data_IF_925114150978
#
_entry.id   IF_925114150978
#
_cell.length_a   1.000
_cell.length_b   1.000
_cell.length_c   1.000
_cell.angle_alpha   90.00
_cell.angle_beta   90.00
_cell.angle_gamma   90.00
#
_symmetry.space_group_name_H-M   'P 1'
#
loop_
_entity.id
_entity.type
_entity.pdbx_description
1 polymer ?
#
# COMPACT_ATOMS: atom_id res chain seq x y z
N UNK A 1 -3.82 -61.28 -39.00
CA UNK A 1 -2.76 -59.91 -38.31
C UNK A 1 -3.63 -58.95 -37.90
N UNK A 2 -3.35 -58.67 -36.56
CA UNK A 2 -3.71 -57.99 -35.46
C UNK A 2 -3.28 -56.44 -35.45
N UNK A 3 -4.25 -55.63 -35.26
CA UNK A 3 -4.00 -54.71 -35.34
C UNK A 3 -3.27 -53.59 -34.01
N UNK A 4 -2.86 -52.67 -34.24
CA UNK A 4 -2.40 -51.59 -33.02
C UNK A 4 -2.50 -50.38 -33.55
N UNK A 5 -3.21 -49.52 -33.39
CA UNK A 5 -3.38 -47.86 -32.76
C UNK A 5 -2.84 -47.55 -31.19
N UNK A 6 -1.80 -46.98 -31.69
CA UNK A 6 -1.76 -45.84 -30.07
C UNK A 6 -2.40 -44.47 -30.07
N UNK A 7 -3.19 -44.90 -28.59
CA UNK A 7 -3.90 -43.91 -28.12
C UNK A 7 -3.06 -43.07 -27.54
N UNK A 8 -3.23 -41.69 -28.13
CA UNK A 8 -2.91 -40.41 -27.41
C UNK A 8 -3.90 -39.68 -26.40
N UNK A 9 -3.25 -39.88 -25.56
CA UNK A 9 -3.61 -39.34 -23.69
C UNK A 9 -3.35 -38.23 -24.02
N UNK A 10 -4.38 -37.39 -23.99
CA UNK A 10 -4.34 -35.70 -23.58
C UNK A 10 -4.25 -35.63 -22.23
N UNK A 11 -3.54 -35.35 -21.44
CA UNK A 11 -3.54 -35.09 -20.04
C UNK A 11 -3.84 -33.36 -19.88
N UNK A 12 -5.29 -33.01 -19.55
CA UNK A 12 -5.83 -32.12 -19.44
C UNK A 12 -5.49 -31.57 -17.85
N UNK A 13 -4.46 -30.69 -17.66
CA UNK A 13 -3.98 -30.26 -16.02
C UNK A 13 -5.08 -29.48 -15.88
N UNK A 14 -6.33 -29.60 -15.09
CA UNK A 14 -6.86 -28.44 -14.37
C UNK A 14 -6.03 -27.70 -13.31
N UNK A 15 -5.43 -26.31 -13.45
CA UNK A 15 -4.88 -25.84 -12.85
C UNK A 15 -5.96 -25.35 -11.95
N UNK A 16 -6.22 -25.83 -10.72
CA UNK A 16 -7.11 -25.04 -9.65
C UNK A 16 -6.10 -24.13 -8.72
N UNK A 17 -7.03 -22.84 -9.44
CA UNK A 17 -6.82 -21.58 -9.02
C UNK A 17 -7.51 -21.16 -7.63
N UNK A 18 -6.33 -21.87 -6.54
CA UNK A 18 -7.02 -21.67 -4.98
C UNK A 18 -6.78 -20.13 -4.88
N UNK A 19 -8.23 -19.32 -5.30
CA UNK A 19 -8.25 -18.16 -4.66
C UNK A 19 -7.80 -18.53 -3.45
N UNK A 20 -7.04 -17.52 -2.38
CA UNK A 20 -6.45 -17.17 -1.25
C UNK A 20 -7.77 -16.63 -0.50
N UNK A 21 -8.61 -16.53 -0.34
CA UNK A 21 -9.36 -16.30 0.61
C UNK A 21 -8.99 -14.97 1.90
N UNK A 22 -8.61 -13.42 1.24
CA UNK A 22 -8.17 -12.77 2.66
C UNK A 22 -9.05 -13.11 3.71
N UNK A 23 -8.92 -13.41 4.63
CA UNK A 23 -9.60 -13.88 5.99
C UNK A 23 -10.13 -12.15 6.40
N UNK A 24 -11.08 -11.90 6.69
CA UNK A 24 -11.98 -11.05 6.65
C UNK A 24 -12.42 -10.06 5.80
N UNK A 25 -12.07 -9.98 4.36
CA UNK A 25 -13.32 -9.72 3.45
C UNK A 25 -14.54 -10.60 3.17
N UNK A 26 -14.40 -11.87 3.00
CA UNK A 26 -15.04 -12.93 2.70
C UNK A 26 -16.71 -12.87 3.01
N UNK A 27 -17.24 -11.87 3.92
CA UNK A 27 -18.64 -11.90 4.37
C UNK A 27 -18.90 -10.79 3.92
N UNK A 28 -18.17 -10.04 3.25
CA UNK A 28 -19.09 -8.83 2.69
C UNK A 28 -19.16 -9.02 1.48
N UNK A 29 -18.51 -10.12 1.20
CA UNK A 29 -18.46 -10.33 -0.73
C UNK A 29 -19.39 -9.88 -1.54
N UNK A 30 -20.66 -9.37 -1.42
CA UNK A 30 -21.70 -8.55 -2.16
C UNK A 30 -21.76 -6.91 -2.41
N UNK A 31 -20.32 -6.61 -1.59
CA UNK A 31 -20.25 -5.33 -1.65
C UNK A 31 -19.69 -4.95 -3.01
N UNK A 32 -18.76 -5.74 -3.62
CA UNK A 32 -17.62 -5.29 -5.04
C UNK A 32 -18.62 -5.34 -6.35
N UNK A 33 -19.98 -5.60 -6.18
CA UNK A 33 -20.54 -5.53 -7.75
C UNK A 33 -21.36 -4.52 -8.10
N UNK A 34 -21.41 -3.62 -7.80
CA UNK A 34 -22.07 -2.19 -7.51
C UNK A 34 -21.28 -1.22 -7.47
N UNK A 35 -19.83 -0.50 -7.78
CA UNK A 35 -19.11 0.20 -7.49
C UNK A 35 -18.85 0.82 -8.89
N UNK A 36 -19.07 1.68 -9.56
CA UNK A 36 -18.92 2.35 -10.53
C UNK A 36 -17.82 4.07 -10.22
N UNK A 37 -16.68 3.87 -10.72
CA UNK A 37 -15.80 4.98 -10.28
C UNK A 37 -16.11 6.08 -11.50
N UNK A 38 -16.61 5.72 -12.20
CA UNK A 38 -16.98 6.53 -14.03
C UNK A 38 -16.86 8.20 -14.20
N UNK A 39 -17.72 8.50 -12.82
CA UNK A 39 -17.78 10.03 -11.98
C UNK A 39 -16.78 10.67 -11.68
N UNK A 40 -15.44 9.77 -11.20
CA UNK A 40 -14.58 10.30 -10.03
C UNK A 40 -13.23 10.98 -11.76
N UNK A 41 -12.69 11.84 -11.53
CA UNK A 41 -11.67 12.20 -11.89
C UNK A 41 -10.02 11.54 -11.70
N UNK A 42 -9.21 11.75 -12.62
CA UNK A 42 -8.30 10.63 -12.50
C UNK A 42 -7.33 11.05 -11.38
N UNK A 43 -7.16 12.76 -10.74
CA UNK A 43 -6.67 12.30 -9.34
C UNK A 43 -7.11 11.94 -7.90
N UNK A 44 -8.50 12.17 -7.91
CA UNK A 44 -9.34 11.58 -7.20
C UNK A 44 -9.14 10.38 -7.23
N UNK A 45 -9.11 9.28 -8.19
CA UNK A 45 -8.77 7.54 -8.63
C UNK A 45 -7.34 7.18 -8.17
N UNK A 46 -6.34 8.45 -8.27
CA UNK A 46 -5.03 8.06 -7.86
C UNK A 46 -4.60 8.29 -6.38
N UNK A 47 -5.62 9.12 -5.98
CA UNK A 47 -5.49 9.56 -4.34
C UNK A 47 -6.60 7.98 -3.68
N UNK A 48 -7.42 7.55 -4.18
CA UNK A 48 -8.01 6.66 -4.21
C UNK A 48 -7.27 5.27 -3.55
N UNK A 49 -5.99 5.26 -5.01
CA UNK A 49 -5.30 4.20 -5.03
C UNK A 49 -4.06 4.21 -3.79
N UNK A 50 -3.56 5.15 -4.14
CA UNK A 50 -2.33 5.27 -2.90
C UNK A 50 -3.38 4.94 -1.36
N UNK A 51 -4.73 5.89 -1.03
CA UNK A 51 -5.03 5.38 0.58
C UNK A 51 -5.60 3.98 0.55
N UNK A 52 -5.92 3.43 -0.39
CA UNK A 52 -6.16 1.57 -0.04
C UNK A 52 -4.89 1.20 0.03
N UNK A 53 -4.06 1.49 -0.91
CA UNK A 53 -2.79 0.64 -0.20
C UNK A 53 -2.02 0.80 0.89
N UNK A 54 -2.22 1.81 1.31
CA UNK A 54 -1.88 2.09 3.08
C UNK A 54 -2.93 1.61 4.01
N UNK A 55 -4.21 1.49 3.50
CA UNK A 55 -5.15 0.77 4.49
C UNK A 55 -4.72 -0.95 4.18
N UNK A 56 -4.89 -1.32 3.06
CA UNK A 56 -5.00 -2.56 2.37
C UNK A 56 -3.47 -3.45 3.64
N UNK A 57 -2.31 -2.42 4.09
CA UNK A 57 -1.12 -2.78 4.46
C UNK A 57 -1.31 -2.89 6.05
N UNK A 58 -2.11 -1.60 6.48
CA UNK A 58 -2.22 -1.73 7.81
C UNK A 58 -3.12 -2.41 8.40
N UNK A 59 -4.50 -2.97 7.89
CA UNK A 59 -5.44 -4.44 7.61
C UNK A 59 -4.43 -6.13 7.88
N UNK A 60 -3.65 -5.98 6.32
CA UNK A 60 -2.31 -6.96 6.37
C UNK A 60 -1.45 -6.98 7.55
N UNK A 61 -0.98 -6.25 8.41
CA UNK A 61 -0.34 -5.97 9.82
C UNK A 61 -0.48 -6.34 10.51
N UNK A 62 -1.92 -6.19 10.77
CA UNK A 62 -2.66 -6.30 12.26
C UNK A 62 -2.97 -7.86 11.89
N UNK A 63 -3.36 -8.42 10.70
CA UNK A 63 -3.38 -10.27 10.54
C UNK A 63 -2.38 -11.31 10.34
N UNK A 64 -1.14 -10.15 9.76
CA UNK A 64 -0.31 -11.08 9.34
C UNK A 64 1.09 -10.35 9.97
N UNK A 65 1.98 -11.95 10.49
CA UNK A 65 3.26 -10.91 11.04
C UNK A 65 4.67 -10.89 10.31
N UNK A 66 4.52 -11.44 9.09
CA UNK A 66 4.88 -11.28 8.04
C UNK A 66 4.66 -11.25 6.69
N UNK A 67 4.75 -10.52 5.67
CA UNK A 67 4.46 -10.30 4.41
C UNK A 67 5.03 -8.74 3.87
N UNK A 68 5.27 -9.70 2.42
CA UNK A 68 6.04 -8.88 2.00
C UNK A 68 5.08 -8.05 0.42
N UNK A 69 4.08 -8.88 -0.24
CA UNK A 69 2.95 -8.22 -1.07
C UNK A 69 1.68 -7.57 -0.51
N UNK A 70 1.30 -6.90 -0.44
CA UNK A 70 0.59 -6.02 -0.09
C UNK A 70 -1.00 -6.91 -1.00
N UNK A 71 -2.24 -7.26 -0.42
CA UNK A 71 -2.75 -8.35 -0.99
C UNK A 71 -3.89 -6.95 -1.75
N UNK A 72 -3.86 -7.31 -3.25
CA UNK A 72 -4.63 -6.55 -4.34
C UNK A 72 -6.02 -6.79 -3.83
N UNK A 73 -6.54 -8.05 -3.25
CA UNK A 73 -7.90 -7.79 -2.75
C UNK A 73 -8.46 -6.39 -2.11
N UNK A 74 -7.65 -6.25 -0.63
CA UNK A 74 -7.47 -5.71 0.20
C UNK A 74 -7.59 -4.08 -0.66
N UNK A 75 -6.43 -3.89 -1.40
CA UNK A 75 -6.81 -2.85 -2.01
C UNK A 75 -7.79 -2.42 -2.85
N UNK A 76 -8.22 -3.41 -3.58
CA UNK A 76 -9.44 -3.62 -4.28
C UNK A 76 -10.81 -3.09 -3.61
N UNK A 77 -10.37 -3.66 -2.31
CA UNK A 77 -11.93 -3.52 -1.23
C UNK A 77 -11.84 -2.15 -0.57
N UNK A 78 -10.35 -1.86 -0.40
CA UNK A 78 -10.60 -0.01 0.29
C UNK A 78 -11.06 1.38 -0.52
N UNK A 79 -10.15 0.44 -2.06
CA UNK A 79 -10.74 1.37 -3.02
C UNK A 79 -12.24 1.42 -3.40
N UNK A 80 -13.05 0.71 -3.52
CA UNK A 80 -14.27 0.78 -3.53
C UNK A 80 -15.46 1.11 -2.35
N UNK A 81 -15.01 0.78 -1.19
CA UNK A 81 -15.39 1.82 -0.28
C UNK A 81 -15.16 3.26 -0.32
N UNK A 82 -14.28 3.51 -0.98
CA UNK A 82 -14.16 5.06 -0.95
C UNK A 82 -14.94 5.63 -1.91
N UNK A 83 -14.86 4.93 -3.09
CA UNK A 83 -15.86 5.69 -4.31
C UNK A 83 -17.25 5.41 -4.32
N UNK A 84 -17.25 4.84 -2.84
CA UNK A 84 -19.55 4.17 -2.87
C UNK A 84 -19.27 5.55 -1.97
N UNK A 85 -18.80 6.21 -1.01
CA UNK A 85 -18.44 7.08 -0.23
C UNK A 85 -18.83 8.54 -1.29
N UNK A 86 -17.96 8.57 -1.54
CA UNK A 86 -17.60 9.83 -3.14
C UNK A 86 -18.62 9.99 -3.67
N UNK A 87 -19.57 8.72 -4.36
CA UNK A 87 -20.14 8.86 -5.37
C UNK A 87 -21.83 8.86 -4.93
N UNK A 88 -21.54 8.99 -3.49
CA UNK A 88 -23.13 8.84 -2.53
C UNK A 88 -23.11 10.37 -2.77
N UNK A 89 -24.88 10.51 -2.69
CA UNK A 89 -25.43 11.98 -2.15
C UNK A 89 -24.43 12.99 -0.75
N UNK A 90 -24.43 12.15 -0.05
CA UNK A 90 -23.92 12.58 1.04
C UNK A 90 -22.27 12.79 0.98
N UNK A 91 -21.68 11.84 0.47
CA UNK A 91 -19.82 12.23 0.26
C UNK A 91 -19.79 13.59 -0.78
N UNK A 92 -20.81 13.87 -2.03
CA UNK A 92 -20.41 14.61 -3.16
C UNK A 92 -21.20 15.90 -2.59
N UNK A 93 -22.11 16.09 -1.54
CA UNK A 93 -21.96 17.86 -0.65
C UNK A 93 -20.85 17.67 -0.06
N UNK A 94 -20.00 17.17 0.34
CA UNK A 94 -18.96 17.45 1.26
C UNK A 94 -17.74 17.67 0.79
N UNK A 95 -17.49 17.04 -0.57
CA UNK A 95 -16.27 17.07 -1.04
C UNK A 95 -14.88 16.90 -0.33
N UNK A 96 -15.49 16.06 1.24
CA UNK A 96 -14.05 15.52 1.91
C UNK A 96 -13.38 14.39 1.54
N UNK A 97 -14.33 13.68 0.56
CA UNK A 97 -13.62 11.66 -0.23
C UNK A 97 -12.28 12.45 -0.89
N UNK A 98 -12.66 13.35 -1.96
CA UNK A 98 -11.53 13.76 -3.27
C UNK A 98 -10.54 14.65 -2.30
N UNK A 99 -10.14 15.20 -0.84
CA UNK A 99 -9.22 15.61 -0.58
C UNK A 99 -8.49 14.80 1.39
N UNK A 100 -8.74 14.24 1.06
CA UNK A 100 -8.46 13.29 2.22
C UNK A 100 -7.26 12.81 2.11
N UNK A 101 -6.10 12.54 2.12
CA UNK A 101 -4.90 12.35 1.89
C UNK A 101 -4.06 11.35 3.16
N UNK A 102 -4.19 9.90 3.54
CA UNK A 102 -3.57 9.63 4.09
C UNK A 102 -1.80 9.99 4.65
N UNK A 103 -2.04 10.75 6.02
CA UNK A 103 -0.22 10.40 5.96
C UNK A 103 0.20 9.46 6.26
N UNK A 104 1.31 9.58 5.24
CA UNK A 104 2.35 8.50 4.88
C UNK A 104 3.49 8.08 5.96
N UNK A 105 3.36 7.39 7.34
CA UNK A 105 4.29 6.92 8.18
C UNK A 105 5.10 6.12 7.44
N UNK A 106 4.57 5.20 6.45
CA UNK A 106 5.35 4.34 5.88
C UNK A 106 5.30 4.32 4.32
N UNK A 107 6.39 4.66 3.86
CA UNK A 107 5.97 5.07 2.31
C UNK A 107 6.49 3.67 1.51
N UNK A 108 5.27 2.72 0.86
CA UNK A 108 5.18 1.78 0.42
C UNK A 108 5.88 1.57 -0.94
N UNK A 109 6.90 2.44 -1.65
CA UNK A 109 7.29 2.47 -2.92
C UNK A 109 9.03 2.82 -2.76
N UNK A 110 9.35 3.58 -1.19
CA UNK A 110 10.19 3.89 -1.54
C UNK A 110 10.82 3.35 -0.27
N UNK A 111 12.54 2.95 -0.65
CA UNK A 111 13.58 2.71 0.40
C UNK A 111 14.77 4.08 0.57
N UNK A 112 14.91 4.33 1.90
CA UNK A 112 16.45 4.68 2.01
C UNK A 112 17.33 4.25 2.66
N UNK A 113 18.34 3.57 1.68
CA UNK A 113 19.43 2.90 2.32
C UNK A 113 21.08 3.23 2.35
N UNK A 114 21.65 3.45 3.48
CA UNK A 114 23.01 3.79 3.37
C UNK A 114 23.80 2.56 3.58
N UNK A 115 24.32 2.22 2.44
CA UNK A 115 25.48 1.04 2.58
C UNK A 115 26.67 1.21 2.77
N UNK A 116 27.43 0.33 3.97
CA UNK A 116 28.39 0.25 4.44
C UNK A 116 29.76 0.53 3.39
N UNK A 117 30.43 2.11 3.17
CA UNK A 117 31.07 2.44 2.50
C UNK A 117 32.39 1.74 1.64
N UNK A 118 32.72 0.83 2.04
CA UNK A 118 33.89 -0.44 2.19
C UNK A 118 33.38 -1.36 1.04
N UNK A 119 31.92 -1.40 1.15
CA UNK A 119 31.40 -2.86 -0.41
C UNK A 119 31.86 -2.14 -1.50
N UNK A 120 32.50 -2.59 -2.54
CA UNK A 120 32.17 -2.84 -3.88
C UNK A 120 31.23 -1.85 -4.40
N UNK A 121 29.95 -2.67 -4.39
CA UNK A 121 28.51 -1.93 -5.20
C UNK A 121 28.16 -0.55 -4.49
N UNK A 122 29.07 0.27 -3.90
CA UNK A 122 28.52 1.90 -3.78
C UNK A 122 28.68 2.37 -4.79
N UNK A 123 30.21 1.90 -5.65
CA UNK A 123 30.33 2.40 -6.85
C UNK A 123 29.39 2.06 -7.58
N UNK A 124 28.73 0.57 -8.08
CA UNK A 124 27.98 0.10 -9.02
C UNK A 124 26.41 1.48 -8.85
N UNK A 125 26.18 1.09 -7.53
CA UNK A 125 24.89 2.34 -7.38
C UNK A 125 25.09 3.82 -7.60
N UNK A 126 26.39 4.32 -7.68
CA UNK A 126 26.35 5.96 -8.57
C UNK A 126 26.50 5.84 -9.88
N UNK A 127 26.65 4.07 -10.17
CA UNK A 127 26.23 4.40 -12.00
C UNK A 127 25.01 3.70 -12.20
N UNK A 128 23.86 4.29 -11.37
CA UNK A 128 22.59 3.12 -11.47
C UNK A 128 22.91 1.77 -11.76
N UNK A 129 23.42 0.99 -11.07
CA UNK A 129 23.56 -0.46 -11.32
C UNK A 129 23.17 -0.90 -10.27
N UNK A 130 21.79 -1.43 -10.06
CA UNK A 130 21.08 -1.58 -8.90
C UNK A 130 21.62 -2.90 -8.17
N UNK A 131 22.65 -3.91 -8.93
CA UNK A 131 23.39 -5.16 -8.21
C UNK A 131 24.34 -4.96 -7.64
N UNK A 132 24.48 -5.76 -6.66
CA UNK A 132 25.61 -5.40 -5.92
C UNK A 132 26.13 -6.96 -6.00
N UNK A 133 26.52 -7.85 -6.58
CA UNK A 133 27.08 -9.08 -6.44
C UNK A 133 26.81 -9.74 -5.38
N UNK A 134 26.07 -9.58 -4.11
CA UNK A 134 25.29 -10.14 -3.10
C UNK A 134 24.15 -10.35 -3.14
N UNK A 135 24.27 -12.06 -3.64
CA UNK A 135 23.04 -12.58 -3.82
C UNK A 135 21.20 -12.53 -3.38
N UNK A 136 21.91 -12.82 -2.15
CA UNK A 136 20.42 -12.43 -1.12
C UNK A 136 19.58 -11.43 -1.45
N UNK A 137 20.64 -9.92 -1.91
CA UNK A 137 20.28 -8.43 -1.68
C UNK A 137 19.77 -8.25 -3.64
N UNK A 138 20.37 -9.02 -4.13
CA UNK A 138 19.97 -8.85 -5.17
C UNK A 138 18.50 -9.42 -5.89
N UNK A 139 18.32 -10.86 -5.32
CA UNK A 139 17.14 -11.33 -5.47
C UNK A 139 16.48 -10.47 -4.62
N UNK A 140 16.45 -9.71 -3.87
CA UNK A 140 15.15 -9.15 -3.17
C UNK A 140 14.81 -7.96 -3.65
N UNK A 141 15.71 -7.30 -4.27
CA UNK A 141 16.05 -6.23 -4.87
C UNK A 141 15.29 -6.19 -6.17
N UNK A 142 15.76 -7.26 -6.74
CA UNK A 142 14.78 -7.83 -8.61
C UNK A 142 13.49 -8.24 -8.68
N UNK A 143 13.32 -9.01 -7.73
CA UNK A 143 12.38 -9.63 -7.05
C UNK A 143 10.73 -8.88 -6.61
N UNK A 144 11.39 -7.71 -6.72
CA UNK A 144 10.34 -6.32 -6.47
C UNK A 144 10.62 -5.71 -7.03
N UNK A 145 11.44 -5.72 -8.10
CA UNK A 145 11.31 -4.53 -9.11
C UNK A 145 11.89 -3.19 -8.66
N UNK A 146 12.85 -2.93 -7.54
CA UNK A 146 13.43 -2.05 -6.99
C UNK A 146 14.68 -1.46 -8.18
N UNK A 147 14.55 0.10 -8.52
CA UNK A 147 15.61 0.84 -9.21
C UNK A 147 16.18 1.90 -8.59
N UNK A 148 16.84 2.74 -9.00
CA UNK A 148 17.94 3.63 -8.19
C UNK A 148 17.30 4.55 -8.26
N UNK A 149 16.57 5.43 -7.59
CA UNK A 149 15.90 6.77 -8.34
C UNK A 149 17.02 8.16 -7.83
N UNK A 150 17.29 8.23 -6.66
CA UNK A 150 18.60 9.11 -6.62
C UNK A 150 19.36 9.09 -5.26
N UNK A 151 20.43 9.66 -5.48
CA UNK A 151 21.78 9.43 -4.24
C UNK A 151 22.31 10.70 -3.74
N UNK A 152 22.12 10.77 -2.03
CA UNK A 152 22.11 11.55 -1.54
C UNK A 152 23.69 11.53 -0.93
N UNK A 153 24.15 12.76 -0.88
CA UNK A 153 25.95 12.56 -0.47
C UNK A 153 25.98 13.74 0.70
N UNK A 154 26.25 13.20 2.34
CA UNK A 154 25.90 13.89 3.20
C UNK A 154 27.67 14.00 3.15
N UNK A 155 28.40 14.69 2.84
CA UNK A 155 30.03 14.60 3.16
C UNK A 155 30.02 15.22 4.82
N UNK A 156 29.65 15.92 5.39
CA UNK A 156 29.62 16.49 7.00
C UNK A 156 29.01 15.39 7.99
N UNK A 157 28.49 14.56 7.75
CA UNK A 157 28.20 13.38 8.69
C UNK A 157 28.75 11.71 7.97
N UNK A 158 29.44 12.23 6.92
CA UNK A 158 30.12 11.14 6.24
C UNK A 158 29.26 9.97 5.74
N UNK A 159 27.89 9.91 4.97
CA UNK A 159 27.10 9.51 4.87
C UNK A 159 26.54 9.28 3.45
N UNK A 160 26.57 8.42 2.72
CA UNK A 160 25.81 8.40 1.43
C UNK A 160 24.82 7.32 0.96
N UNK A 161 23.31 8.19 1.12
CA UNK A 161 22.25 7.47 1.18
C UNK A 161 21.82 7.05 -0.38
N UNK A 162 21.04 6.09 -0.73
CA UNK A 162 20.03 5.74 -2.12
C UNK A 162 18.97 6.02 -1.60
N UNK A 163 17.83 6.25 -2.37
CA UNK A 163 16.59 6.69 -2.09
C UNK A 163 16.39 5.12 -3.74
N UNK A 164 15.88 4.25 -3.42
CA UNK A 164 15.52 3.17 -4.09
C UNK A 164 13.99 3.22 -3.86
N UNK A 165 13.52 3.18 -5.47
CA UNK A 165 11.77 3.00 -5.93
C UNK A 165 11.59 2.28 -6.58
N UNK A 166 10.26 1.66 -6.58
CA UNK A 166 9.01 0.92 -6.86
C UNK A 166 7.95 1.41 -7.79
N UNK A 167 7.26 0.53 -8.72
CA UNK A 167 5.79 1.64 -9.21
C UNK A 167 5.11 1.52 -8.37
N UNK A 168 4.85 -0.31 -8.15
CA UNK A 168 3.59 -0.49 -7.22
C UNK A 168 4.19 -0.43 -5.47
N UNK A 169 2.79 -0.79 -4.77
CA UNK A 169 3.47 -0.62 -3.17
C UNK A 169 3.44 -1.90 -2.70
N UNK A 170 4.68 -1.79 -2.02
CA UNK A 170 4.78 -2.93 -1.02
C UNK A 170 5.38 -2.66 0.66
N UNK A 171 5.30 -4.06 1.17
CA UNK A 171 5.65 -3.99 2.60
C UNK A 171 6.92 -3.64 2.56
N UNK A 172 7.61 -2.41 2.19
CA UNK A 172 8.34 -1.59 2.43
C UNK A 172 9.47 -2.13 3.90
N UNK A 173 8.75 -1.44 5.02
CA UNK A 173 9.54 -2.44 6.57
C UNK A 173 9.77 -3.63 6.30
N UNK A 174 8.76 -4.52 5.70
CA UNK A 174 9.52 -5.47 5.25
C UNK A 174 10.60 -6.01 4.40
N UNK A 175 10.71 -5.38 3.66
CA UNK A 175 11.98 -5.37 2.84
C UNK A 175 13.28 -4.64 3.30
N UNK A 176 13.15 -3.47 4.21
CA UNK A 176 14.31 -3.14 4.57
C UNK A 176 15.26 -3.87 5.74
N UNK A 177 13.95 -4.32 6.90
CA UNK A 177 14.33 -5.35 7.67
C UNK A 177 14.73 -6.46 7.44
N UNK A 178 14.50 -7.14 6.29
CA UNK A 178 15.23 -8.21 5.08
C UNK A 178 16.82 -7.34 4.77
N UNK A 179 16.72 -6.63 4.29
CA UNK A 179 18.37 -5.63 3.93
C UNK A 179 18.81 -5.47 5.31
N UNK A 180 18.37 -4.68 6.18
CA UNK A 180 19.40 -4.61 7.52
C UNK A 180 19.93 -5.89 7.74
N UNK A 181 19.25 -7.02 8.01
CA UNK A 181 19.92 -8.19 8.76
C UNK A 181 21.00 -8.70 8.12
N UNK A 182 21.07 -8.22 6.47
CA UNK A 182 22.45 -8.66 5.76
C UNK A 182 23.61 -8.25 6.18
N UNK A 183 23.66 -6.76 7.27
CA UNK A 183 24.46 -6.28 7.53
C UNK A 183 25.51 -5.75 6.62
N UNK A 184 25.14 -5.68 5.48
CA UNK A 184 25.73 -4.50 4.34
C UNK A 184 25.20 -2.96 4.39
N UNK A 185 24.28 -2.99 5.48
CA UNK A 185 24.26 -1.70 5.45
C UNK A 185 24.05 -1.15 6.79
N UNK A 186 24.55 0.16 6.96
CA UNK A 186 23.92 1.49 8.09
C UNK A 186 22.59 1.72 8.21
N UNK A 187 22.35 1.89 7.25
CA UNK A 187 20.68 2.23 7.44
C UNK A 187 20.36 1.31 6.13
N UNK A 188 18.86 0.82 6.61
CA UNK A 188 18.00 0.18 5.84
C UNK A 188 16.50 0.92 6.16
N UNK A 189 15.74 1.92 5.40
CA UNK A 189 14.69 2.04 6.16
C UNK A 189 13.77 2.51 5.19
N UNK A 190 12.35 2.73 5.58
CA UNK A 190 11.33 3.04 4.36
C UNK A 190 11.45 4.52 4.26
N UNK A 191 11.54 5.27 3.20
CA UNK A 191 11.22 6.45 2.77
C UNK A 191 10.37 7.25 3.57
N UNK A 192 9.57 7.15 4.89
CA UNK A 192 8.64 7.87 5.59
C UNK A 192 8.24 9.02 6.10
N UNK A 193 7.45 9.96 6.26
CA UNK A 193 7.50 10.69 7.18
C UNK A 193 7.46 10.82 8.64
N UNK A 194 7.95 11.59 9.09
CA UNK A 194 7.55 11.73 10.55
C UNK A 194 6.66 13.33 11.02
N UNK A 195 5.42 12.77 12.14
CA UNK A 195 4.72 14.31 12.02
C UNK A 195 2.91 13.22 12.48
N UNK A 196 2.66 14.13 12.16
CA UNK A 196 0.84 13.52 12.12
C UNK A 196 -0.14 13.89 11.05
N UNK A 197 -0.82 13.56 10.75
CA UNK A 197 -1.69 13.87 9.37
C UNK A 197 -3.33 13.80 9.32
N UNK A 198 -3.76 13.90 7.99
CA UNK A 198 -4.95 12.98 7.79
C UNK A 198 -5.21 11.82 7.88
N UNK A 199 -6.21 10.99 8.07
CA UNK A 199 -6.25 9.50 8.12
C UNK A 199 -7.43 9.42 7.71
N UNK A 200 -7.84 7.48 7.28
CA UNK A 200 -9.01 6.95 6.86
C UNK A 200 -9.18 6.08 8.01
N UNK A 201 -10.10 5.70 8.81
CA UNK A 201 -10.48 4.64 9.76
C UNK A 201 -11.59 3.89 9.33
N UNK A 202 -11.26 2.42 9.25
CA UNK A 202 -12.35 1.93 8.16
C UNK A 202 -13.01 0.40 9.08
N UNK A 203 -14.08 0.76 10.10
CA UNK A 203 -14.55 -0.48 11.12
C UNK A 203 -15.56 -1.03 10.93
N UNK A 204 -15.62 -2.30 10.67
CA UNK A 204 -16.36 -3.26 10.51
C UNK A 204 -17.83 -3.30 11.85
N UNK A 205 -18.86 -3.21 11.05
CA UNK A 205 -20.23 -3.71 12.25
C UNK A 205 -20.63 -4.76 11.53
N UNK A 206 -21.69 -5.43 11.86
CA UNK A 206 -22.38 -6.60 11.29
C UNK A 206 -22.96 -6.56 9.61
N UNK A 207 -23.43 -5.55 9.91
CA UNK A 207 -24.27 -4.98 8.74
C UNK A 207 -24.02 -3.68 7.89
N UNK A 208 -23.12 -3.25 8.50
CA UNK A 208 -22.36 -1.82 7.48
C UNK A 208 -20.55 -1.70 8.04
N UNK A 209 -20.03 -1.49 7.82
CA UNK A 209 -18.72 -0.58 7.72
C UNK A 209 -19.15 0.64 7.96
N UNK A 210 -18.21 1.54 9.32
CA UNK A 210 -18.18 2.52 9.72
C UNK A 210 -16.71 2.86 8.82
N UNK A 211 -17.09 4.68 7.61
CA UNK A 211 -16.27 5.26 7.35
C UNK A 211 -15.47 6.37 8.06
N UNK A 212 -14.64 6.77 8.78
CA UNK A 212 -14.29 7.82 9.02
C UNK A 212 -13.04 8.50 8.39
N UNK A 213 -12.98 9.87 7.80
CA UNK A 213 -12.62 10.92 7.64
C UNK A 213 -11.53 11.20 8.44
N UNK A 214 -10.68 11.93 8.45
CA UNK A 214 -10.36 12.75 9.19
C UNK A 214 -9.38 13.56 8.35
N UNK A 215 -9.45 15.28 8.62
CA UNK A 215 -8.78 16.41 8.03
C UNK A 215 -7.64 17.12 8.77
N UNK A 216 -7.08 16.22 9.56
CA UNK A 216 -5.89 17.03 10.01
C UNK A 216 -5.41 18.32 9.23
N UNK A 217 -4.94 19.57 9.57
CA UNK A 217 -4.25 21.11 9.46
C UNK A 217 -3.41 21.17 10.82
N UNK A 218 -2.67 22.43 10.37
CA UNK A 218 -1.63 23.52 11.70
C UNK A 218 -0.55 22.65 11.55
N UNK A 219 -0.02 22.71 13.19
CA UNK A 219 1.57 22.10 13.09
C UNK A 219 1.36 21.00 12.89
N UNK A 220 1.57 20.08 11.70
CA UNK A 220 1.52 18.73 11.66
C UNK A 220 2.98 17.75 12.41
N UNK A 221 3.85 18.38 11.78
CA UNK A 221 5.20 17.60 12.01
C UNK A 221 5.44 17.40 13.47
N UNK A 222 4.76 18.29 15.07
CA UNK A 222 4.79 18.12 16.15
C UNK A 222 3.35 17.69 16.45
N UNK A 223 2.51 17.30 15.13
CA UNK A 223 1.05 16.80 16.16
C UNK A 223 -0.24 17.83 15.60
N UNK A 224 -0.71 17.73 14.26
CA UNK A 224 -1.58 18.39 13.98
C UNK A 224 -2.96 19.08 15.18
N UNK A 225 -2.72 20.64 15.11
CA UNK A 225 -3.58 21.32 16.23
C UNK A 225 -5.00 21.34 15.94
N UNK A 226 -5.31 20.57 14.75
CA UNK A 226 -6.69 20.79 14.66
C UNK A 226 -7.44 19.76 13.89
N UNK A 227 -8.53 18.84 13.92
CA UNK A 227 -9.42 17.73 13.39
C UNK A 227 -10.48 18.05 12.26
N UNK A 228 -11.25 17.40 11.61
CA UNK A 228 -11.91 17.23 11.30
C UNK A 228 -12.69 16.02 10.84
N UNK A 229 -13.21 15.07 11.76
CA UNK A 229 -13.91 13.97 11.65
C UNK A 229 -15.13 14.02 10.40
N UNK A 230 -15.70 13.07 9.65
CA UNK A 230 -16.82 13.07 9.02
C UNK A 230 -16.88 11.63 9.07
N UNK A 231 -17.83 10.92 9.71
CA UNK A 231 -18.33 9.79 9.69
C UNK A 231 -19.30 9.05 8.71
N UNK A 232 -19.15 8.10 7.90
CA UNK A 232 -20.44 7.47 7.30
C UNK A 232 -20.48 5.78 7.93
N UNK A 233 -21.76 5.98 7.83
CA UNK A 233 -21.95 3.87 7.29
C UNK A 233 -22.04 3.73 5.82
N UNK A 234 -21.28 2.44 5.33
CA UNK A 234 -21.38 2.15 3.97
C UNK A 234 -21.99 0.92 4.06
N UNK A 235 -23.26 0.29 3.62
CA UNK A 235 -24.02 -0.64 3.89
C UNK A 235 -23.73 -1.37 2.68
N UNK A 236 -24.27 -3.18 2.52
CA UNK A 236 -23.46 -4.18 2.04
C UNK A 236 -23.83 -3.78 0.35
N UNK A 237 -25.52 -2.84 0.64
CA UNK A 237 -26.02 -3.06 -0.88
C UNK A 237 -25.06 -1.30 -1.23
N UNK A 238 -24.10 -1.02 -0.81
CA UNK A 238 -23.91 0.30 -1.07
C UNK A 238 -25.03 1.35 -0.82
N UNK A 239 -25.24 1.65 -0.11
CA UNK A 239 -26.03 2.99 0.50
C UNK A 239 -25.06 3.49 1.33
N UNK A 240 -24.74 4.41 1.04
CA UNK A 240 -24.17 5.64 2.31
C UNK A 240 -24.83 6.30 3.03
N UNK A 241 -24.97 6.58 4.15
CA UNK A 241 -25.10 7.68 5.45
C UNK A 241 -24.54 8.04 5.85
N UNK A 242 -24.22 9.45 6.07
CA UNK A 242 -23.59 10.21 6.62
C UNK A 242 -23.95 10.51 7.81
N UNK A 243 -23.27 10.10 9.17
CA UNK A 243 -23.62 9.97 10.59
C UNK A 243 -23.03 11.08 11.68
N UNK A 244 -22.13 12.15 11.10
CA UNK A 244 -21.68 13.17 11.27
C UNK A 244 -20.47 14.16 11.23
N UNK A 245 -20.54 15.11 11.83
CA UNK A 245 -18.75 15.54 11.45
C UNK A 245 -18.56 16.36 12.96
N UNK A 246 -17.19 16.05 13.70
CA UNK A 246 -16.47 16.61 14.13
C UNK A 246 -15.90 17.34 14.06
N UNK A 247 -15.32 18.57 14.85
CA UNK A 247 -14.55 19.29 14.87
C UNK A 247 -13.96 19.73 16.38
N UNK A 248 -12.63 19.45 16.25
CA UNK A 248 -11.25 19.81 17.46
C UNK A 248 -10.83 20.79 17.12
N UNK A 249 -10.35 21.46 17.50
CA UNK A 249 -9.46 22.78 17.26
C UNK A 249 -8.73 22.61 18.52
#
# INVERSE_FOLDING_TARGET
MNRFLPLFYFLFIFVFISCSSVTGIDDFGNFRSQVSDASLDQETKDLFEKNSAILAYQHQKENEDSFIHISEDLKRFYYDIQVHVATSDAGRERSITANTRIFEHVNLNELLLDPKKDYPFVKNWENDQILTGVKEIDELLKDNDFYIKESYDWDSINMRAFLLRRNEPINTLQISSMLQRTGYFDIAETNGSAGDGSNIIVKRKNDFLTVTYTNAYGDCPSGCISEDYYTFKVHQDGTVVFEGKNINQ
#
